data_IF_635879739835
#
_entry.id   IF_635879739835
#
_cell.length_a   1.000
_cell.length_b   1.000
_cell.length_c   1.000
_cell.angle_alpha   90.00
_cell.angle_beta   90.00
_cell.angle_gamma   90.00
#
_symmetry.space_group_name_H-M   'P 1'
#
loop_
_entity.id
_entity.type
_entity.pdbx_description
1 polymer ?
#
# COMPACT_ATOMS: atom_id res chain seq x y z
N UNK A 1 -6.55 -9.30 -29.32
CA UNK A 1 -7.36 -9.15 -27.85
C UNK A 1 -6.03 -8.89 -27.15
N UNK A 2 -5.59 -8.42 -25.81
CA UNK A 2 -4.56 -8.51 -25.24
C UNK A 2 -4.23 -9.51 -23.91
N UNK A 3 -3.37 -10.35 -23.86
CA UNK A 3 -3.47 -11.20 -23.04
C UNK A 3 -3.66 -10.61 -21.36
N UNK A 4 -4.66 -11.57 -20.64
CA UNK A 4 -4.84 -10.90 -19.39
C UNK A 4 -3.65 -11.04 -18.60
N UNK A 5 -2.84 -10.46 -18.38
CA UNK A 5 -1.48 -10.52 -17.35
C UNK A 5 -1.90 -11.07 -15.54
N UNK A 6 -1.57 -12.32 -15.78
CA UNK A 6 -1.94 -12.79 -14.25
C UNK A 6 -1.59 -11.52 -13.22
N UNK A 7 -2.61 -11.55 -12.66
CA UNK A 7 -1.95 -10.74 -11.36
C UNK A 7 -0.70 -11.06 -10.37
N UNK A 8 0.15 -10.58 -10.00
CA UNK A 8 1.50 -10.91 -8.96
C UNK A 8 0.94 -11.49 -7.89
N UNK A 9 0.97 -12.15 -6.71
CA UNK A 9 0.69 -12.81 -5.81
C UNK A 9 1.46 -11.83 -4.85
N UNK A 10 0.96 -11.00 -3.98
CA UNK A 10 1.82 -10.63 -2.46
C UNK A 10 1.69 -10.61 -1.31
N UNK A 11 2.58 -11.66 -0.76
CA UNK A 11 2.42 -12.43 0.51
C UNK A 11 2.25 -10.94 1.54
N UNK A 12 2.90 -9.98 1.10
CA UNK A 12 3.51 -8.63 2.12
C UNK A 12 5.16 -9.37 3.22
N UNK A 13 5.08 -10.05 2.81
CA UNK A 13 6.43 -11.06 3.79
C UNK A 13 8.11 -10.33 3.16
N UNK A 14 7.96 -9.97 2.05
CA UNK A 14 9.33 -9.03 1.78
C UNK A 14 8.53 -8.02 1.02
N UNK A 15 8.42 -7.06 2.00
CA UNK A 15 8.15 -5.43 1.71
C UNK A 15 8.43 -4.70 0.62
N UNK A 16 9.49 -5.27 0.27
CA UNK A 16 10.48 -4.32 -1.03
C UNK A 16 10.14 -5.20 -2.49
N UNK A 17 9.10 -6.14 -1.89
CA UNK A 17 9.31 -7.03 -3.59
C UNK A 17 8.06 -6.04 -4.68
N UNK A 18 7.57 -5.00 -4.31
CA UNK A 18 6.91 -4.58 -5.32
C UNK A 18 8.16 -3.36 -6.20
N UNK A 19 8.90 -2.79 -6.01
CA UNK A 19 10.20 -2.10 -6.47
C UNK A 19 10.71 -2.98 -7.16
N UNK A 20 10.50 -4.46 -7.29
CA UNK A 20 11.06 -5.14 -8.43
C UNK A 20 10.30 -5.60 -10.07
N UNK A 21 8.81 -5.14 -9.37
CA UNK A 21 7.70 -5.53 -10.89
C UNK A 21 7.84 -4.64 -11.86
N UNK A 22 7.34 -5.07 -12.87
CA UNK A 22 7.37 -4.10 -14.36
C UNK A 22 6.18 -2.76 -13.75
N UNK A 23 6.20 -1.58 -14.42
CA UNK A 23 5.12 -0.60 -14.70
C UNK A 23 3.97 -1.47 -14.88
N UNK A 24 2.40 -0.95 -14.70
CA UNK A 24 1.16 -1.52 -15.47
C UNK A 24 1.03 -2.55 -14.79
N UNK A 25 1.89 -3.80 -14.15
CA UNK A 25 1.53 -4.75 -13.54
C UNK A 25 -0.02 -4.76 -12.24
N UNK A 26 -0.51 -6.29 -12.52
CA UNK A 26 -1.32 -5.89 -11.29
C UNK A 26 -0.88 -6.63 -10.10
N UNK A 27 -1.38 -6.67 -8.85
CA UNK A 27 -0.77 -7.13 -7.76
C UNK A 27 -1.91 -7.73 -6.88
N UNK A 28 -1.93 -8.87 -6.84
CA UNK A 28 -3.02 -9.24 -5.67
C UNK A 28 -2.36 -9.41 -3.91
N UNK A 29 -2.94 -8.74 -3.28
CA UNK A 29 -2.39 -8.65 -1.92
C UNK A 29 -3.33 -10.05 -1.35
N UNK A 30 -1.83 -10.44 -0.55
CA UNK A 30 -2.75 -11.36 0.41
C UNK A 30 -1.65 -11.47 1.67
N UNK A 31 -1.67 -11.81 3.26
CA UNK A 31 -3.55 -12.47 2.84
C UNK A 31 -4.46 -10.81 3.30
N UNK A 32 -5.83 -11.30 3.47
CA UNK A 32 -6.51 -9.96 4.04
C UNK A 32 -6.07 -9.03 5.09
N UNK A 33 -5.46 -7.43 4.93
CA UNK A 33 -4.86 -6.13 5.53
C UNK A 33 -5.94 -6.50 6.88
N UNK A 34 -7.25 -6.54 6.53
CA UNK A 34 -7.96 -6.08 7.33
C UNK A 34 -8.69 -6.86 8.34
N UNK A 35 -8.24 -8.54 8.46
CA UNK A 35 -8.33 -9.47 9.51
C UNK A 35 -7.67 -9.00 10.87
N UNK A 36 -8.53 -9.28 11.79
CA UNK A 36 -8.57 -8.16 13.01
C UNK A 36 -7.38 -9.03 13.73
N UNK A 37 -6.44 -9.97 13.63
CA UNK A 37 -4.88 -10.21 13.69
C UNK A 37 -4.07 -9.70 12.82
N UNK A 38 -4.11 -8.48 12.33
CA UNK A 38 -3.49 -7.76 11.20
C UNK A 38 -3.11 -6.56 12.41
N UNK A 39 -1.93 -6.60 12.56
CA UNK A 39 -1.30 -5.14 13.14
C UNK A 39 -1.46 -3.88 12.42
N UNK A 40 -1.64 -2.78 13.50
CA UNK A 40 -2.35 -1.70 12.39
C UNK A 40 -0.74 -1.48 11.83
N UNK A 41 0.90 -1.07 12.51
CA UNK A 41 1.52 -0.28 11.87
C UNK A 41 2.13 -2.04 10.64
N UNK A 42 1.46 -2.99 10.63
CA UNK A 42 2.01 -3.90 9.65
C UNK A 42 1.07 -3.15 8.12
N UNK A 43 0.00 -2.97 8.57
CA UNK A 43 -0.76 -2.40 7.49
C UNK A 43 -0.56 -0.94 7.01
N UNK A 44 0.29 -0.33 7.74
CA UNK A 44 0.78 0.92 7.55
C UNK A 44 1.85 0.91 6.47
N UNK A 45 2.58 -0.03 7.06
CA UNK A 45 3.83 -0.48 6.45
C UNK A 45 3.50 -0.92 4.29
N UNK A 46 2.55 -1.94 4.55
CA UNK A 46 2.28 -2.36 3.43
C UNK A 46 1.12 -0.64 2.48
N UNK A 47 0.40 -0.21 2.91
CA UNK A 47 -0.32 0.81 2.59
C UNK A 47 0.85 2.09 1.74
N UNK A 48 2.19 2.29 2.85
CA UNK A 48 2.84 3.18 2.37
C UNK A 48 3.85 2.49 1.29
N UNK A 49 3.84 0.88 1.10
CA UNK A 49 4.97 0.50 0.22
C UNK A 49 4.07 0.64 -1.20
N UNK A 50 2.61 0.44 -1.38
CA UNK A 50 1.79 0.86 -2.11
C UNK A 50 1.31 2.01 -2.98
N UNK A 51 1.85 2.95 -1.89
CA UNK A 51 1.96 4.80 -2.12
C UNK A 51 3.19 5.60 -2.74
N UNK A 52 4.51 3.85 -2.37
CA UNK A 52 5.50 4.24 -3.18
C UNK A 52 6.35 3.78 -4.45
N UNK A 53 4.66 2.91 -5.02
CA UNK A 53 4.98 2.20 -6.26
C UNK A 53 3.57 2.66 -6.77
N UNK A 54 3.32 4.24 -7.36
CA UNK A 54 2.12 4.58 -8.04
C UNK A 54 1.96 3.86 -9.64
N UNK A 55 3.43 3.22 -10.08
CA UNK A 55 3.45 2.71 -11.09
C UNK A 55 2.22 0.94 -10.95
N UNK A 56 2.21 0.38 -10.23
CA UNK A 56 1.80 -0.48 -10.07
C UNK A 56 -0.02 -0.39 -9.40
N UNK A 57 -1.03 -1.75 -9.79
CA UNK A 57 -2.11 -1.67 -9.62
C UNK A 57 -2.66 -2.71 -8.44
N UNK A 58 -2.95 -2.52 -7.30
CA UNK A 58 -3.13 -3.23 -6.03
C UNK A 58 -4.24 -3.46 -5.91
N UNK A 59 -5.07 -5.01 -6.27
CA UNK A 59 -6.31 -5.54 -5.70
C UNK A 59 -6.18 -6.05 -4.32
N UNK A 60 -6.63 -5.25 -3.50
CA UNK A 60 -7.01 -5.50 -1.97
C UNK A 60 -8.05 -6.42 -2.04
N UNK A 61 -8.18 -7.60 -1.46
CA UNK A 61 -9.49 -8.49 -0.95
C UNK A 61 -9.55 -8.58 0.60
N UNK A 62 -10.82 -8.34 0.84
CA UNK A 62 -10.59 -8.15 2.39
C UNK A 62 -12.29 -8.50 2.30
N UNK A 63 -12.62 -9.57 3.70
CA UNK A 63 -14.14 -9.85 4.03
C UNK A 63 -14.46 -8.98 5.15
N UNK A 64 -13.69 -7.69 5.11
CA UNK A 64 -13.90 -6.60 6.48
C UNK A 64 -13.94 -5.02 5.55
N UNK A 65 -14.80 -5.11 4.66
CA UNK A 65 -14.67 -3.72 3.71
C UNK A 65 -15.24 -2.21 4.72
N UNK A 66 -15.43 -2.07 5.84
CA UNK A 66 -15.73 -1.39 5.99
C UNK A 66 -14.86 -0.84 7.47
N UNK A 67 -14.04 -1.70 7.82
CA UNK A 67 -12.34 -1.65 8.72
C UNK A 67 -11.94 -0.83 7.46
N UNK A 68 -11.85 -1.60 6.22
CA UNK A 68 -10.88 -0.54 5.53
C UNK A 68 -11.54 0.92 5.00
N UNK A 69 -12.48 1.03 5.11
CA UNK A 69 -13.18 2.18 4.58
C UNK A 69 -12.73 3.16 5.95
N UNK A 70 -13.18 2.74 6.70
CA UNK A 70 -12.50 3.59 7.73
C UNK A 70 -11.20 3.71 7.80
N UNK A 71 -10.28 3.07 7.52
CA UNK A 71 -8.87 2.80 8.02
C UNK A 71 -8.49 4.05 6.47
N UNK A 72 -8.80 3.99 5.02
CA UNK A 72 -8.84 4.99 4.48
C UNK A 72 -9.40 6.39 5.21
N UNK A 73 -10.41 6.51 5.57
CA UNK A 73 -11.18 7.71 5.88
C UNK A 73 -10.47 8.53 6.99
N UNK A 74 -9.84 7.48 8.18
CA UNK A 74 -9.15 7.86 9.07
C UNK A 74 -7.65 8.98 8.61
N UNK A 75 -7.13 8.40 7.82
CA UNK A 75 -5.82 8.52 7.39
C UNK A 75 -6.12 10.12 6.37
N UNK A 76 -7.25 10.01 5.63
CA UNK A 76 -7.47 10.86 4.78
C UNK A 76 -8.16 11.99 5.53
N UNK A 77 -8.56 12.09 6.71
CA UNK A 77 -9.07 13.36 7.64
C UNK A 77 -8.77 13.57 8.31
N UNK A 78 -7.88 12.60 9.24
CA UNK A 78 -6.84 12.71 10.44
C UNK A 78 -5.50 13.55 10.19
N UNK A 79 -5.10 14.81 10.12
CA UNK A 79 -3.51 15.12 9.96
C UNK A 79 -2.52 14.54 10.64
N UNK A 80 -3.07 14.59 11.67
CA UNK A 80 -2.09 13.20 12.80
C UNK A 80 -1.88 12.09 12.75
N UNK A 81 -2.83 11.37 11.67
CA UNK A 81 -3.00 9.90 11.42
C UNK A 81 -2.27 9.52 9.94
N UNK A 82 -2.47 11.11 8.78
CA UNK A 82 -1.27 10.92 7.80
C UNK A 82 -0.13 10.95 8.23
N UNK A 83 0.47 11.76 9.20
CA UNK A 83 1.92 11.90 9.35
C UNK A 83 2.64 10.66 10.00
N UNK A 84 1.65 10.00 10.76
CA UNK A 84 2.18 9.17 11.65
C UNK A 84 2.82 8.06 10.54
N UNK A 85 1.50 7.94 9.64
CA UNK A 85 1.35 6.47 8.45
C UNK A 85 2.73 7.21 7.26
N UNK A 86 2.80 8.49 7.08
CA UNK A 86 4.00 9.25 6.64
C UNK A 86 5.53 8.84 6.63
N UNK A 87 5.43 8.37 8.41
CA UNK A 87 6.90 7.55 9.04
C UNK A 87 6.80 6.76 8.46
N UNK A 88 5.97 5.48 7.94
CA UNK A 88 5.91 4.60 7.72
C UNK A 88 6.81 4.42 6.01
N UNK A 89 6.23 5.58 5.37
CA UNK A 89 6.82 5.29 4.02
C UNK A 89 8.40 6.14 3.75
N UNK A 90 8.48 6.90 5.12
CA UNK A 90 9.84 7.64 5.50
C UNK A 90 10.70 6.28 5.72
N UNK A 91 10.13 5.43 6.60
CA UNK A 91 11.14 3.95 6.70
C UNK A 91 11.16 2.98 5.61
N UNK A 92 10.47 3.01 4.71
CA UNK A 92 10.52 2.36 3.08
C UNK A 92 11.50 2.96 2.67
N UNK A 93 11.15 4.16 2.31
CA UNK A 93 12.47 4.68 1.43
C UNK A 93 13.88 4.65 2.41
N UNK A 94 13.67 4.84 3.13
CA UNK A 94 15.08 4.66 4.13
C UNK A 94 16.19 3.22 3.83
N UNK A 95 15.03 2.33 4.22
CA UNK A 95 15.39 0.41 3.47
C UNK A 95 16.27 0.80 2.09
N UNK A 96 15.37 1.60 1.13
CA UNK A 96 15.64 1.54 -0.29
C UNK A 96 17.01 2.70 -0.38
N UNK A 97 17.59 2.97 0.63
CA UNK A 97 18.95 4.21 0.29
C UNK A 97 18.28 5.26 0.06
N UNK A 98 16.69 5.50 -0.05
CA UNK A 98 16.67 7.06 -0.73
C UNK A 98 15.52 8.11 0.01
N UNK A 99 17.12 8.11 0.56
CA UNK A 99 16.51 9.53 2.01
C UNK A 99 16.37 10.50 1.63
N UNK A 100 16.65 11.33 0.55
CA UNK A 100 16.57 12.16 0.13
C UNK A 100 14.70 12.48 -0.37
N UNK A 101 14.00 11.42 -0.63
CA UNK A 101 12.90 11.38 -1.31
C UNK A 101 11.85 11.65 0.15
N UNK A 102 12.09 11.34 1.75
CA UNK A 102 11.48 10.84 2.93
C UNK A 102 11.08 12.06 3.15
N UNK A 103 12.17 13.73 3.04
CA UNK A 103 11.76 14.76 3.36
C UNK A 103 11.13 15.36 2.58
N UNK A 104 10.66 15.02 1.55
CA UNK A 104 9.54 15.63 0.55
C UNK A 104 8.13 15.77 0.27
N UNK A 105 7.21 16.34 0.10
CA UNK A 105 5.96 16.10 -0.40
C UNK A 105 5.75 14.45 -0.79
N UNK A 106 5.06 13.75 0.94
CA UNK A 106 4.81 12.67 0.66
C UNK A 106 3.47 11.95 -0.40
N UNK A 107 3.55 10.70 -0.37
CA UNK A 107 2.07 10.59 -1.27
C UNK A 107 1.02 10.77 -1.05
N UNK A 108 0.75 11.00 -2.04
CA UNK A 108 -0.68 11.89 -1.89
C UNK A 108 -1.89 10.74 -1.55
N UNK A 109 -3.01 11.00 -0.85
CA UNK A 109 -4.02 10.22 -0.53
C UNK A 109 -4.85 10.90 -1.20
N UNK A 110 -6.14 9.98 -1.76
CA UNK A 110 -6.26 8.40 -1.42
C UNK A 110 -5.08 7.76 -2.59
N UNK A 111 -4.79 6.79 -1.94
CA UNK A 111 -4.22 5.71 -3.27
C UNK A 111 -5.00 5.66 -4.18
N UNK A 112 -4.96 6.01 -5.20
CA UNK A 112 -5.45 5.63 -7.11
C UNK A 112 -5.38 4.61 -7.65
N UNK A 113 -3.84 4.01 -6.92
CA UNK A 113 -3.78 3.08 -7.81
C UNK A 113 -3.91 1.70 -6.85
N UNK A 114 -4.62 1.47 -5.78
CA UNK A 114 -4.89 0.88 -4.31
C UNK A 114 -6.78 0.65 -4.46
N UNK A 115 -7.25 -0.58 -4.91
CA UNK A 115 -8.73 -1.28 -5.81
C UNK A 115 -8.94 -2.34 -4.59
N UNK A 116 -10.25 -2.16 -3.93
CA UNK A 116 -11.03 -3.17 -3.39
C UNK A 116 -11.17 -4.13 -4.63
N UNK A 117 -11.18 -5.50 -4.70
CA UNK A 117 -11.58 -6.12 -5.56
C UNK A 117 -12.59 -6.97 -4.47
N UNK A 118 -13.34 -7.70 -5.83
CA UNK A 118 -14.93 -8.15 -4.71
C UNK A 118 -14.43 -9.78 -4.70
#
# INVERSE_FOLDING_TARGET
MPEATKPILWSCGDILAPFRWSHGAVVRVEPDLFEPKVEDIFRDEVFATMALCPGLRFELQTAHPRVHQDYVRTIAEDRMEYLTWRVSAAAILRKLRRDHEATGPGPKWPLRNVVLAD
#
